data_IF_179532657145
#
_entry.id   IF_179532657145
#
_cell.length_a   1.000
_cell.length_b   1.000
_cell.length_c   1.000
_cell.angle_alpha   90.00
_cell.angle_beta   90.00
_cell.angle_gamma   90.00
#
_symmetry.space_group_name_H-M   'P 1'
#
loop_
_entity.id
_entity.type
_entity.pdbx_description
1 polymer ?
#
# COMPACT_ATOMS: atom_id res chain seq x y z
N UNK A 1 16.13 15.14 21.93
CA UNK A 1 14.77 15.83 21.90
C UNK A 1 14.55 17.00 22.57
N UNK A 2 14.20 18.28 22.29
CA UNK A 2 13.91 19.54 23.18
C UNK A 2 13.19 19.29 23.88
N UNK A 3 12.71 19.52 25.32
CA UNK A 3 12.43 19.70 26.49
C UNK A 3 11.03 20.64 25.74
N UNK A 4 9.93 19.99 26.04
CA UNK A 4 8.51 20.94 25.93
C UNK A 4 8.37 22.19 26.71
N UNK A 5 8.81 21.92 28.32
CA UNK A 5 8.31 23.36 29.21
C UNK A 5 9.35 24.23 29.00
N UNK A 6 10.93 23.52 28.93
CA UNK A 6 12.00 24.79 29.23
C UNK A 6 12.52 25.10 27.08
N UNK A 7 12.17 24.35 26.53
CA UNK A 7 13.12 24.11 24.76
C UNK A 7 14.43 23.33 25.23
N UNK A 8 15.04 23.17 26.34
CA UNK A 8 16.31 22.84 26.62
C UNK A 8 16.39 21.07 25.95
N UNK A 9 17.47 21.28 25.42
CA UNK A 9 17.89 19.86 24.25
C UNK A 9 18.65 18.96 24.92
N UNK A 10 19.18 19.56 26.13
CA UNK A 10 19.24 18.32 27.37
C UNK A 10 18.22 17.28 27.93
N UNK A 11 17.63 16.52 27.38
CA UNK A 11 16.72 15.43 27.64
C UNK A 11 18.08 13.80 27.71
N UNK A 12 16.92 13.10 28.88
CA UNK A 12 17.93 11.81 28.91
C UNK A 12 16.37 10.79 29.20
N UNK A 13 16.35 9.51 28.90
CA UNK A 13 15.47 8.77 28.82
C UNK A 13 15.97 8.47 30.28
N UNK A 14 15.07 8.18 31.09
CA UNK A 14 14.98 7.19 32.22
C UNK A 14 14.11 6.36 32.61
N UNK A 15 13.48 5.79 31.05
CA UNK A 15 12.40 3.98 31.26
C UNK A 15 12.16 4.02 29.32
N UNK A 16 12.11 2.92 29.76
CA UNK A 16 11.69 2.81 28.11
C UNK A 16 10.61 1.31 28.11
N UNK A 17 9.68 1.21 27.31
CA UNK A 17 8.66 0.00 27.64
C UNK A 17 7.79 -0.35 26.45
N UNK A 18 8.14 -1.09 25.76
CA UNK A 18 7.17 -1.63 24.36
C UNK A 18 5.72 -1.53 24.76
N UNK A 19 5.08 -1.23 24.00
CA UNK A 19 3.55 -1.08 24.27
C UNK A 19 3.11 -2.55 24.37
N UNK A 20 1.69 -2.36 24.57
CA UNK A 20 1.11 -4.00 24.87
C UNK A 20 0.90 -4.84 23.65
N UNK A 21 0.22 -3.69 22.60
CA UNK A 21 0.56 -4.21 21.18
C UNK A 21 1.54 -4.76 20.37
N UNK A 22 3.11 -4.05 21.21
CA UNK A 22 3.97 -4.21 20.34
C UNK A 22 4.44 -2.99 19.29
N UNK A 23 3.42 -2.24 19.03
CA UNK A 23 3.28 -1.53 17.97
C UNK A 23 4.00 -0.05 17.91
N UNK A 24 4.31 0.14 19.93
CA UNK A 24 5.32 1.97 19.43
C UNK A 24 6.10 1.43 21.19
N UNK A 25 6.98 1.91 21.59
CA UNK A 25 8.05 2.38 22.62
C UNK A 25 7.76 3.68 23.35
N UNK A 26 6.82 4.07 24.40
CA UNK A 26 6.65 4.78 25.26
C UNK A 26 8.32 4.88 25.94
N UNK A 27 8.52 6.11 25.71
CA UNK A 27 10.00 5.94 26.69
C UNK A 27 9.34 7.58 27.54
N UNK A 28 9.57 7.42 28.67
CA UNK A 28 9.51 8.32 30.18
C UNK A 28 10.94 9.49 30.05
N UNK A 29 10.97 10.60 29.48
CA UNK A 29 12.09 11.56 29.93
C UNK A 29 12.09 12.40 30.69
N UNK A 30 13.47 12.86 31.53
CA UNK A 30 13.50 13.98 32.47
C UNK A 30 14.65 15.07 31.47
N UNK A 31 14.30 16.57 31.71
CA UNK A 31 15.15 17.18 31.33
C UNK A 31 15.88 17.51 32.20
N UNK A 32 17.00 17.85 32.36
CA UNK A 32 18.31 18.46 33.18
C UNK A 32 18.26 19.88 33.62
N UNK A 33 17.76 20.34 32.36
CA UNK A 33 17.80 21.60 32.78
C UNK A 33 16.47 22.47 33.73
N UNK A 34 15.37 22.09 33.34
CA UNK A 34 14.27 21.81 34.55
C UNK A 34 13.44 20.76 35.23
N UNK A 35 14.30 19.78 35.40
CA UNK A 35 14.18 18.61 36.29
C UNK A 35 13.01 17.87 35.71
N UNK A 36 12.08 18.78 34.98
CA UNK A 36 10.49 17.78 34.56
C UNK A 36 10.07 16.96 33.69
N UNK A 37 9.40 15.73 33.86
CA UNK A 37 9.29 14.56 33.21
C UNK A 37 8.36 14.54 32.26
N UNK A 38 8.49 13.96 30.72
CA UNK A 38 7.28 14.10 30.46
C UNK A 38 7.96 12.77 29.60
N UNK A 39 6.89 12.15 28.70
CA UNK A 39 6.42 10.99 27.77
C UNK A 39 6.59 10.96 26.78
N UNK A 40 7.39 10.38 25.97
CA UNK A 40 7.31 10.14 24.32
C UNK A 40 7.25 9.13 24.09
N UNK A 41 6.39 8.86 22.55
CA UNK A 41 6.20 7.79 21.76
C UNK A 41 7.01 7.11 20.57
N UNK A 42 7.91 6.32 20.18
CA UNK A 42 8.48 5.93 19.25
C UNK A 42 7.49 4.96 18.12
N UNK A 43 6.41 5.30 17.50
CA UNK A 43 5.93 4.39 16.35
C UNK A 43 6.63 4.72 15.16
N UNK A 44 6.33 3.55 14.42
CA UNK A 44 6.67 3.32 12.80
C UNK A 44 5.23 4.07 12.09
N UNK A 45 6.06 5.13 11.52
CA UNK A 45 5.33 6.10 10.41
C UNK A 45 5.71 4.93 8.78
N UNK A 46 4.95 4.19 8.87
CA UNK A 46 4.41 3.96 7.05
C UNK A 46 3.75 4.72 6.73
N UNK A 47 4.46 5.67 5.06
CA UNK A 47 4.51 6.37 4.40
C UNK A 47 4.15 5.09 3.22
N UNK A 48 2.57 5.84 2.42
CA UNK A 48 2.57 5.33 1.03
C UNK A 48 3.16 6.04 0.02
N UNK A 49 3.76 5.68 -0.86
CA UNK A 49 4.50 6.32 -2.28
C UNK A 49 3.83 7.15 -2.72
N UNK A 50 4.43 8.32 -3.55
CA UNK A 50 3.87 8.70 -4.30
C UNK A 50 3.36 8.26 -5.74
N UNK A 51 2.63 8.04 -6.51
CA UNK A 51 2.20 7.28 -7.52
C UNK A 51 2.80 8.30 -8.62
N UNK A 52 3.66 7.88 -9.38
CA UNK A 52 4.14 8.72 -10.72
C UNK A 52 3.49 7.97 -11.75
N UNK A 53 2.53 8.90 -12.52
CA UNK A 53 1.97 8.09 -13.91
C UNK A 53 2.64 8.76 -15.28
N UNK A 54 1.94 8.04 -16.04
CA UNK A 54 2.24 7.94 -17.65
C UNK A 54 3.07 9.27 -18.27
N UNK A 55 2.25 10.26 -17.69
CA UNK A 55 2.46 11.74 -18.11
C UNK A 55 3.67 12.25 -17.17
N UNK A 56 4.36 11.45 -16.26
CA UNK A 56 4.98 11.85 -15.95
C UNK A 56 4.44 12.87 -14.36
N UNK A 57 3.04 13.38 -13.96
CA UNK A 57 2.85 13.93 -13.15
C UNK A 57 2.76 12.57 -11.96
N UNK A 58 2.87 13.89 -10.22
CA UNK A 58 2.81 12.69 -9.15
C UNK A 58 1.33 12.78 -8.64
N UNK A 59 0.90 11.66 -7.38
CA UNK A 59 -0.36 11.82 -7.19
C UNK A 59 0.24 11.13 -5.90
N UNK A 60 -0.73 11.52 -4.54
CA UNK A 60 -0.73 10.67 -3.59
C UNK A 60 -1.33 9.04 -4.18
N UNK A 61 -1.60 7.89 -3.46
CA UNK A 61 -1.78 6.75 -3.55
C UNK A 61 -3.06 6.96 -2.65
N UNK A 62 -4.22 6.53 -3.74
CA UNK A 62 -5.49 6.32 -3.41
C UNK A 62 -6.24 4.86 -3.13
N UNK A 63 -6.92 4.57 -2.16
CA UNK A 63 -7.45 3.40 -2.19
C UNK A 63 -8.65 3.44 -2.52
N UNK A 64 -9.38 4.52 -2.78
CA UNK A 64 -10.49 4.53 -3.29
C UNK A 64 -10.29 4.19 -4.53
N UNK A 65 -9.74 4.92 -5.08
CA UNK A 65 -9.26 4.37 -6.92
C UNK A 65 -9.21 2.78 -7.18
N UNK A 66 -7.85 2.57 -5.90
CA UNK A 66 -7.63 0.91 -6.05
C UNK A 66 -8.87 -0.06 -6.10
N UNK A 67 -9.92 0.45 -5.15
CA UNK A 67 -11.37 -0.20 -4.84
C UNK A 67 -12.06 -0.30 -6.05
N UNK A 68 -12.22 0.93 -6.44
CA UNK A 68 -12.67 1.36 -7.58
C UNK A 68 -12.11 0.49 -9.10
N UNK A 69 -11.10 0.46 -8.95
CA UNK A 69 -10.78 -0.27 -10.22
C UNK A 69 -11.27 -2.16 -9.88
N UNK A 70 -11.10 -2.68 -8.97
CA UNK A 70 -11.32 -3.88 -8.68
C UNK A 70 -12.88 -3.69 -8.94
N UNK A 71 -13.75 -3.27 -8.21
CA UNK A 71 -15.28 -3.01 -8.63
C UNK A 71 -15.63 -2.97 -10.09
N UNK A 72 -14.54 -2.07 -10.88
CA UNK A 72 -15.37 -1.92 -12.01
C UNK A 72 -15.04 -3.16 -12.71
N UNK A 73 -13.97 -4.18 -12.58
CA UNK A 73 -13.39 -5.40 -13.59
C UNK A 73 -14.30 -6.33 -13.02
N UNK A 74 -14.75 -6.60 -11.18
CA UNK A 74 -15.88 -7.49 -11.10
C UNK A 74 -17.02 -7.30 -11.48
N UNK A 75 -17.54 -6.28 -11.92
CA UNK A 75 -18.70 -5.58 -12.18
C UNK A 75 -19.67 -7.06 -12.40
N UNK A 76 -20.84 -7.60 -12.04
CA UNK A 76 -21.62 -8.83 -12.43
C UNK A 76 -20.79 -9.97 -11.89
N UNK A 77 -19.66 -9.77 -11.76
CA UNK A 77 -18.90 -11.38 -11.36
C UNK A 77 -19.13 -11.85 -9.63
N UNK A 78 -19.27 -13.43 -10.01
CA UNK A 78 -19.64 -13.78 -8.10
C UNK A 78 -18.29 -14.03 -7.52
N UNK A 79 -18.25 -13.29 -8.07
CA UNK A 79 -16.72 -13.29 -5.85
C UNK A 79 -17.11 -12.66 -4.97
N UNK A 80 -16.84 -12.98 -4.14
CA UNK A 80 -17.17 -12.49 -2.45
C UNK A 80 -16.40 -11.37 -2.28
N UNK A 81 -17.37 -10.45 -1.58
CA UNK A 81 -16.23 -9.20 -1.39
C UNK A 81 -15.51 -9.37 -0.18
N UNK A 82 -15.37 -10.17 0.67
CA UNK A 82 -14.41 -10.60 1.31
C UNK A 82 -12.86 -10.88 0.12
N UNK A 83 -13.43 -11.67 -0.38
CA UNK A 83 -11.87 -11.71 -1.30
C UNK A 83 -11.35 -10.74 -2.20
N UNK A 84 -12.41 -9.83 -2.60
CA UNK A 84 -11.94 -8.45 -2.77
C UNK A 84 -11.47 -7.43 -1.89
N UNK A 85 -11.36 -7.66 -0.81
CA UNK A 85 -10.79 -7.17 0.25
C UNK A 85 -9.81 -7.53 0.73
N UNK A 86 -9.31 -8.92 0.37
CA UNK A 86 -8.13 -9.30 1.05
C UNK A 86 -7.32 -9.19 -0.31
N UNK A 87 -7.54 -9.16 -1.68
CA UNK A 87 -6.65 -8.91 -2.48
C UNK A 87 -6.59 -7.22 -2.51
N UNK A 88 -7.41 -6.66 -2.52
CA UNK A 88 -7.02 -5.25 -2.05
C UNK A 88 -5.75 -4.55 -0.96
N UNK A 89 -6.12 -5.31 0.05
CA UNK A 89 -5.07 -5.66 1.16
C UNK A 89 -3.70 -6.13 0.86
N UNK A 90 -3.59 -7.15 -0.20
CA UNK A 90 -2.68 -7.10 -0.55
C UNK A 90 -2.07 -6.83 -1.27
N UNK A 91 -2.52 -6.04 -2.09
CA UNK A 91 -1.96 -5.01 -3.36
C UNK A 91 -1.27 -3.63 -2.49
N UNK A 92 -2.11 -2.96 -1.27
CA UNK A 92 -1.67 -2.37 -0.29
C UNK A 92 -0.50 -2.15 0.40
N UNK A 93 -0.38 -3.90 0.81
CA UNK A 93 0.47 -4.30 1.33
C UNK A 93 1.98 -4.12 0.51
N UNK A 94 1.81 -5.11 -0.53
CA UNK A 94 3.33 -4.87 -1.57
C UNK A 94 3.13 -3.91 -1.55
N UNK A 95 2.66 -2.63 -2.14
CA UNK A 95 3.33 -1.18 -2.61
C UNK A 95 4.01 -1.03 -1.26
N UNK A 96 3.33 -0.54 0.02
CA UNK A 96 3.98 -0.30 1.50
C UNK A 96 5.40 -1.21 1.43
N UNK A 97 5.41 -2.76 1.28
CA UNK A 97 6.84 -3.42 1.71
C UNK A 97 7.54 -2.80 0.56
N UNK A 98 7.65 -2.20 -0.26
CA UNK A 98 8.55 -1.88 -1.28
C UNK A 98 9.61 -0.73 -0.69
N UNK A 99 9.11 -0.02 0.80
CA UNK A 99 9.65 1.13 1.19
C UNK A 99 10.30 2.29 0.00
N UNK A 100 10.13 2.32 -0.91
CA UNK A 100 10.26 3.17 -2.02
C UNK A 100 9.26 4.76 -1.89
N UNK A 101 9.87 6.16 -2.13
CA UNK A 101 9.15 7.05 -1.81
C UNK A 101 8.16 7.16 -3.33
N UNK A 102 8.66 6.92 -4.00
CA UNK A 102 7.44 6.83 -5.73
C UNK A 102 7.39 5.43 -6.10
N UNK A 103 6.64 5.26 -6.37
CA UNK A 103 5.97 3.85 -7.21
C UNK A 103 5.02 4.54 -8.75
N UNK A 104 5.84 3.81 -9.48
CA UNK A 104 4.64 3.90 -11.17
C UNK A 104 3.88 3.36 -11.08
N UNK A 105 2.87 4.04 -11.65
CA UNK A 105 1.43 3.63 -11.85
C UNK A 105 1.19 2.18 -12.64
N UNK A 106 2.01 2.26 -13.54
CA UNK A 106 2.55 0.58 -14.21
C UNK A 106 2.73 -0.59 -12.90
N UNK A 107 3.21 -0.55 -12.08
CA UNK A 107 3.88 -1.17 -11.15
C UNK A 107 2.19 -2.12 -10.28
N UNK A 108 1.61 -0.77 -10.15
CA UNK A 108 0.46 -1.08 -9.09
C UNK A 108 -0.59 -1.70 -10.40
N UNK A 109 -0.83 -1.54 -11.05
CA UNK A 109 -1.48 -1.85 -11.99
C UNK A 109 -1.03 -3.33 -11.98
N UNK A 110 -0.05 -3.71 -12.55
CA UNK A 110 0.53 -5.56 -12.60
C UNK A 110 0.33 -5.84 -11.40
N UNK A 111 0.13 -5.52 -9.94
CA UNK A 111 -0.32 -5.98 -8.68
C UNK A 111 -1.29 -6.73 -9.21
N UNK A 112 -2.42 -5.41 -8.92
CA UNK A 112 -3.69 -5.40 -9.62
C UNK A 112 -4.17 -6.72 -10.56
N UNK A 113 -3.49 -6.23 -11.92
CA UNK A 113 -3.75 -7.28 -12.52
C UNK A 113 -3.45 -8.76 -12.11
N UNK A 114 -2.34 -8.97 -11.46
CA UNK A 114 -2.23 -10.42 -10.64
C UNK A 114 -3.01 -11.15 -9.59
N UNK A 115 -4.00 -10.13 -8.53
CA UNK A 115 -4.63 -10.18 -7.80
C UNK A 115 -6.23 -10.81 -9.00
N UNK A 116 -6.52 -9.96 -9.38
CA UNK A 116 -7.66 -10.03 -10.64
C UNK A 116 -7.37 -11.65 -11.31
N UNK A 117 -5.95 -12.05 -11.75
CA UNK A 117 -5.91 -13.19 -12.05
C UNK A 117 -6.43 -14.59 -11.49
N UNK A 118 -6.39 -13.79 -9.60
CA UNK A 118 -6.51 -15.01 -9.29
C UNK A 118 -7.93 -15.25 -8.82
N UNK A 119 -8.74 -14.04 -9.12
CA UNK A 119 -10.01 -14.32 -8.54
C UNK A 119 -10.97 -14.62 -9.33
N UNK A 120 -10.82 -13.66 -10.71
CA UNK A 120 -11.38 -14.14 -11.99
C UNK A 120 -11.17 -13.59 -13.08
N UNK A 121 -10.76 -14.53 -14.14
CA UNK A 121 -10.47 -14.49 -15.29
C UNK A 121 -11.00 -13.34 -16.59
N UNK A 122 -12.25 -13.37 -16.73
CA UNK A 122 -12.66 -12.48 -16.85
C UNK A 122 -12.89 -10.74 -16.30
N UNK A 123 -12.41 -10.66 -15.34
CA UNK A 123 -12.60 -9.36 -14.62
C UNK A 123 -11.06 -8.93 -14.98
N UNK A 124 -10.04 -10.14 -14.79
CA UNK A 124 -8.59 -9.83 -15.50
C UNK A 124 -8.72 -9.50 -16.52
N UNK A 125 -9.51 -9.62 -18.26
CA UNK A 125 -9.11 -9.40 -19.44
C UNK A 125 -9.63 -8.35 -19.42
N UNK A 126 -11.10 -7.62 -18.59
CA UNK A 126 -11.56 -6.41 -18.45
C UNK A 126 -10.82 -5.25 -18.11
N UNK A 127 -10.29 -5.18 -17.25
CA UNK A 127 -9.07 -4.66 -16.84
C UNK A 127 -7.45 -4.56 -17.48
N UNK A 128 -6.97 -5.77 -18.11
CA UNK A 128 -6.30 -5.55 -18.95
C UNK A 128 -6.52 -5.12 -19.66
N UNK A 129 -7.52 -4.75 -20.69
CA UNK A 129 -8.17 -4.42 -22.06
C UNK A 129 -8.02 -2.63 -22.07
N UNK A 130 -8.13 -1.95 -20.72
CA UNK A 130 -8.19 -0.77 -20.51
C UNK A 130 -7.06 -0.58 -19.64
N UNK A 131 -6.36 -0.94 -19.23
CA UNK A 131 -4.62 -1.09 -18.76
C UNK A 131 -3.76 -1.13 -19.44
N UNK A 132 -3.64 -1.79 -20.43
CA UNK A 132 -2.71 -2.13 -21.67
C UNK A 132 -2.81 -1.19 -22.62
N UNK A 133 -4.60 -0.44 -22.67
CA UNK A 133 -4.89 0.49 -23.95
C UNK A 133 -4.89 -0.81 -25.23
N UNK A 134 -5.62 -1.91 -25.10
CA UNK A 134 -5.84 -2.71 -26.03
C UNK A 134 -6.31 -2.33 -27.73
N UNK A 135 -6.16 -2.35 -28.46
CA UNK A 135 -6.22 -1.54 -29.66
C UNK A 135 -7.29 -2.61 -30.88
N UNK A 136 -7.12 -4.04 -30.80
CA UNK A 136 -7.82 -4.93 -31.54
C UNK A 136 -7.91 -6.22 -31.05
N UNK A 137 -8.92 -6.83 -31.46
CA UNK A 137 -9.31 -8.41 -30.93
C UNK A 137 -7.78 -9.06 -30.44
N UNK A 138 -7.07 -8.73 -31.53
CA UNK A 138 -5.67 -9.92 -31.35
C UNK A 138 -5.10 -9.64 -29.42
N UNK A 139 -5.06 -8.52 -29.46
CA UNK A 139 -4.84 -7.88 -27.72
C UNK A 139 -5.78 -8.88 -27.04
N UNK A 140 -6.68 -8.82 -27.41
CA UNK A 140 -8.03 -9.70 -26.68
C UNK A 140 -7.59 -11.57 -26.52
N UNK A 141 -7.09 -12.22 -27.56
CA UNK A 141 -6.93 -13.22 -27.72
C UNK A 141 -5.51 -13.47 -26.98
N UNK A 142 -4.76 -12.39 -27.06
CA UNK A 142 -3.13 -12.69 -26.37
C UNK A 142 -3.86 -12.93 -24.83
N UNK A 143 -4.44 -11.90 -24.28
CA UNK A 143 -4.45 -11.93 -23.00
C UNK A 143 -5.26 -13.26 -22.39
N UNK A 144 -6.43 -13.50 -23.32
CA UNK A 144 -7.08 -15.01 -22.88
C UNK A 144 -5.61 -16.25 -22.74
N UNK A 145 -5.14 -16.22 -24.06
CA UNK A 145 -3.78 -17.12 -23.51
C UNK A 145 -3.17 -17.07 -22.74
N UNK A 146 -3.28 -16.02 -22.69
CA UNK A 146 -1.93 -15.52 -21.09
C UNK A 146 -2.76 -16.10 -19.46
N UNK A 147 -4.26 -15.44 -19.79
CA UNK A 147 -4.71 -16.49 -18.71
C UNK A 147 -4.97 -17.90 -18.50
N UNK A 148 -4.93 -18.30 -19.61
CA UNK A 148 -5.27 -19.76 -19.57
C UNK A 148 -3.60 -20.36 -19.01
N UNK A 149 -2.66 -20.03 -19.33
CA UNK A 149 -1.42 -20.46 -18.82
C UNK A 149 -1.14 -20.72 -17.65
N UNK A 150 -1.19 -21.86 -16.60
CA UNK A 150 -1.21 -22.20 -15.21
C UNK A 150 0.03 -20.94 -14.87
N UNK A 151 -0.41 -20.27 -13.83
CA UNK A 151 0.64 -19.05 -12.66
C UNK A 151 1.64 -20.42 -12.68
N UNK A 152 3.59 -19.96 -13.07
CA UNK A 152 4.25 -20.33 -12.51
C UNK A 152 4.39 -19.57 -11.12
N UNK A 153 4.11 -20.58 -9.90
CA UNK A 153 4.21 -20.90 -8.84
C UNK A 153 5.81 -20.31 -8.73
N UNK A 154 6.69 -19.44 -7.70
CA UNK A 154 7.56 -18.95 -7.53
C UNK A 154 7.47 -18.67 -5.82
#
# INVERSE_FOLDING_TARGET
MKCPFCKSADTQVIDSRVSDDGDSIRRRRKCAACNKRFTTYETVELRMPQVVKQDGSRAEFDLDKLRTGFMRALHKRPVPTQLVDEAIATVTQDVLALGEREIESRRIGEMVMRELRRLDQVAYIRFASVYRSFEGVDDFQDAIKEVQRPAKEK
#
